data_IF_670570900548
#
_entry.id   IF_670570900548
#
_cell.length_a   1.000
_cell.length_b   1.000
_cell.length_c   1.000
_cell.angle_alpha   90.00
_cell.angle_beta   90.00
_cell.angle_gamma   90.00
#
_symmetry.space_group_name_H-M   'P 1'
#
loop_
_entity.id
_entity.type
_entity.pdbx_description
1 polymer ?
#
# COMPACT_ATOMS: atom_id res chain seq x y z
N UNK A 1 12.38 -4.91 -3.46
CA UNK A 1 12.64 -3.45 -4.26
C UNK A 1 11.96 -2.43 -3.55
N UNK A 2 12.56 -1.34 -3.81
CA UNK A 2 12.28 -0.15 -3.24
C UNK A 2 11.01 0.08 -4.25
N UNK A 3 9.50 0.82 -3.33
CA UNK A 3 8.38 1.45 -4.44
C UNK A 3 7.99 1.99 -4.10
N UNK A 4 7.28 3.20 -4.39
CA UNK A 4 6.36 4.46 -4.20
C UNK A 4 5.14 3.92 -3.96
N UNK A 5 4.79 4.05 -2.61
CA UNK A 5 3.53 3.60 -2.25
C UNK A 5 2.75 5.06 -2.08
N UNK A 6 1.45 5.12 -2.74
CA UNK A 6 0.75 6.05 -2.40
C UNK A 6 -0.11 6.34 -1.39
N UNK A 7 -0.35 7.27 -0.73
CA UNK A 7 -1.08 7.58 0.37
C UNK A 7 -2.03 8.39 0.74
N UNK A 8 -3.45 8.12 0.69
CA UNK A 8 -4.50 8.78 0.56
C UNK A 8 -5.52 9.20 1.68
N UNK A 9 -5.41 10.22 2.11
CA UNK A 9 -6.22 10.45 3.21
C UNK A 9 -7.73 10.44 3.20
N UNK A 10 -8.10 9.46 3.96
CA UNK A 10 -9.51 9.32 3.37
C UNK A 10 -10.56 10.36 4.82
N UNK A 11 -11.63 11.12 4.20
CA UNK A 11 -12.35 11.44 5.63
C UNK A 11 -13.15 10.39 5.87
N UNK A 12 -13.76 10.29 7.10
CA UNK A 12 -15.11 9.29 7.66
C UNK A 12 -15.77 9.50 6.93
N UNK A 13 -16.41 9.34 5.66
CA UNK A 13 -17.51 9.49 5.20
C UNK A 13 -17.54 8.53 3.99
N UNK A 14 -19.08 8.21 4.07
CA UNK A 14 -19.24 6.96 2.90
C UNK A 14 -19.47 6.96 1.44
N UNK A 15 -19.02 6.45 0.97
CA UNK A 15 -18.39 7.07 -0.47
C UNK A 15 -17.31 7.08 -0.81
N UNK A 16 -16.25 7.77 0.07
CA UNK A 16 -14.95 8.14 0.07
C UNK A 16 -14.07 7.70 -0.95
N UNK A 17 -13.67 6.21 -0.33
CA UNK A 17 -13.12 5.14 -0.69
C UNK A 17 -13.97 4.62 -2.18
N UNK A 18 -15.05 4.91 -2.50
CA UNK A 18 -15.18 4.51 -3.68
C UNK A 18 -14.76 5.41 -4.60
N UNK A 19 -15.17 6.78 -4.35
CA UNK A 19 -14.34 8.19 -5.30
C UNK A 19 -13.09 7.96 -5.66
N UNK A 20 -12.32 7.66 -4.33
CA UNK A 20 -10.92 7.30 -5.00
C UNK A 20 -10.53 6.60 -6.03
N UNK A 21 -11.40 5.38 -6.07
CA UNK A 21 -10.99 3.75 -6.62
C UNK A 21 -11.57 3.99 -8.13
N UNK A 22 -12.48 5.18 -8.00
CA UNK A 22 -13.49 5.86 -9.60
C UNK A 22 -12.23 6.35 -10.28
N UNK A 23 -11.55 7.59 -9.65
CA UNK A 23 -10.43 8.56 -10.08
C UNK A 23 -9.68 7.91 -10.57
N UNK A 24 -8.97 6.65 -10.13
CA UNK A 24 -7.62 6.10 -10.45
C UNK A 24 -7.98 5.60 -11.62
N UNK A 25 -9.12 4.75 -11.13
CA UNK A 25 -9.93 3.60 -12.70
C UNK A 25 -9.99 4.84 -14.39
N UNK A 26 -10.86 6.28 -13.72
CA UNK A 26 -11.00 6.72 -14.87
C UNK A 26 -9.71 7.20 -15.38
N UNK A 27 -8.52 7.78 -14.98
CA UNK A 27 -7.31 8.14 -15.15
C UNK A 27 -6.65 6.93 -16.09
N UNK A 28 -7.06 5.43 -15.82
CA UNK A 28 -6.22 4.49 -16.77
C UNK A 28 -4.88 3.62 -15.52
N UNK A 29 -5.16 4.05 -13.87
CA UNK A 29 -4.07 3.99 -13.00
C UNK A 29 -4.68 2.75 -12.74
N UNK A 30 -4.07 1.47 -12.53
CA UNK A 30 -4.11 0.21 -12.02
C UNK A 30 -3.46 0.32 -10.39
N UNK A 31 -4.68 -0.37 -9.72
CA UNK A 31 -4.06 -0.70 -8.14
C UNK A 31 -3.11 -1.98 -7.59
N UNK A 32 -2.58 -2.49 -7.54
CA UNK A 32 -1.89 -3.48 -7.81
C UNK A 32 -1.48 -3.97 -6.00
N UNK A 33 -1.50 -3.30 -5.27
CA UNK A 33 -1.57 -3.86 -3.83
C UNK A 33 -2.65 -2.55 -2.93
N UNK A 34 -3.46 -3.12 -2.00
CA UNK A 34 -3.37 -1.98 -0.90
C UNK A 34 -3.84 -2.11 0.30
N UNK A 35 -4.32 -1.49 1.08
CA UNK A 35 -4.50 -1.55 2.56
C UNK A 35 -4.90 -0.15 3.26
N UNK A 36 -6.24 -0.09 4.33
CA UNK A 36 -6.47 0.68 4.75
C UNK A 36 -6.01 0.80 6.33
N UNK A 37 -5.39 1.60 6.30
CA UNK A 37 -4.99 2.20 7.91
C UNK A 37 -6.13 2.98 8.71
N UNK A 38 -6.95 2.44 9.67
CA UNK A 38 -8.01 3.39 9.83
C UNK A 38 -7.67 3.40 11.43
N UNK A 39 -8.52 4.78 11.90
CA UNK A 39 -9.22 5.07 13.25
C UNK A 39 -10.41 5.74 13.42
N UNK A 40 -10.73 5.60 14.67
CA UNK A 40 -12.17 6.18 14.74
C UNK A 40 -12.71 7.41 13.69
N UNK A 41 -11.50 8.30 13.50
CA UNK A 41 -12.30 9.56 13.02
C UNK A 41 -11.76 9.05 11.32
N UNK A 42 -10.55 9.07 11.68
CA UNK A 42 -10.00 8.71 9.97
C UNK A 42 -9.56 7.95 9.52
N UNK A 43 -8.86 7.65 8.26
CA UNK A 43 -8.68 6.52 7.20
C UNK A 43 -7.04 6.86 6.49
N UNK A 44 -6.69 6.00 6.78
CA UNK A 44 -6.03 6.02 5.27
C UNK A 44 -5.30 5.29 4.05
N UNK A 45 -5.36 5.52 2.82
CA UNK A 45 -5.59 4.34 2.44
C UNK A 45 -4.07 4.60 1.40
N UNK A 46 -3.68 3.48 1.51
CA UNK A 46 -2.18 3.13 1.37
C UNK A 46 -2.39 2.21 0.01
N UNK A 47 -1.55 2.67 -0.96
CA UNK A 47 -1.35 1.75 -2.26
C UNK A 47 -0.61 1.88 -3.34
N UNK A 48 -0.15 0.57 -4.21
CA UNK A 48 0.45 0.40 -5.07
C UNK A 48 -0.12 0.71 -6.41
N UNK A 49 0.38 1.70 -7.29
CA UNK A 49 -0.36 2.16 -8.24
C UNK A 49 0.65 1.79 -9.26
N UNK A 50 0.30 1.25 -10.45
CA UNK A 50 0.89 1.54 -12.03
C UNK A 50 1.15 2.57 -12.15
N UNK A 51 0.96 3.66 -11.77
CA UNK A 51 1.75 5.17 -11.91
C UNK A 51 1.67 5.59 -10.73
N UNK A 52 2.70 5.67 -9.51
CA UNK A 52 2.46 6.30 -8.25
C UNK A 52 2.17 7.92 -8.59
N UNK A 53 3.26 8.38 -9.61
CA UNK A 53 3.31 10.19 -9.82
C UNK A 53 2.04 10.67 -10.31
N UNK A 54 1.42 9.98 -11.05
CA UNK A 54 0.32 10.03 -12.07
C UNK A 54 -1.04 9.87 -11.15
N UNK A 55 -1.17 9.15 -10.38
CA UNK A 55 -2.12 8.87 -9.58
C UNK A 55 -1.93 9.98 -8.40
N UNK A 56 -0.91 10.63 -8.19
CA UNK A 56 -0.95 11.81 -6.75
C UNK A 56 -1.37 12.88 -7.72
N UNK A 57 -0.87 13.07 -8.87
CA UNK A 57 -1.30 14.26 -9.61
C UNK A 57 -2.79 14.27 -9.56
N UNK A 58 -3.61 13.33 -10.27
CA UNK A 58 -4.60 13.01 -10.02
C UNK A 58 -5.84 12.90 -9.30
N UNK A 59 -5.29 12.21 -8.09
CA UNK A 59 -6.12 13.04 -6.88
C UNK A 59 -6.16 14.19 -6.32
N UNK A 60 -4.60 14.78 -6.51
CA UNK A 60 -4.32 16.04 -6.14
C UNK A 60 -5.26 17.52 -7.02
N UNK A 61 -5.81 17.16 -7.96
CA UNK A 61 -6.65 17.63 -9.33
C UNK A 61 -8.23 17.80 -8.40
N UNK A 62 -8.75 16.18 -8.20
CA UNK A 62 -10.09 16.22 -7.11
C UNK A 62 -9.79 16.51 -5.65
N UNK A 63 -8.61 17.34 -5.01
CA UNK A 63 -8.32 18.13 -4.14
C UNK A 63 -8.40 16.95 -2.44
N UNK A 64 -8.10 15.61 -3.12
CA UNK A 64 -7.64 14.60 -2.08
C UNK A 64 -6.33 15.19 -1.77
N UNK A 65 -5.94 15.21 -0.13
CA UNK A 65 -4.87 15.00 0.28
C UNK A 65 -4.00 13.50 0.25
N UNK A 66 -2.48 13.98 -0.67
CA UNK A 66 -1.81 12.58 -0.83
C UNK A 66 -0.89 12.74 -1.36
N UNK A 67 -0.01 11.59 -0.22
CA UNK A 67 1.58 11.47 -0.70
C UNK A 67 2.21 10.19 -0.81
N UNK A 68 3.50 10.54 -1.24
CA UNK A 68 3.79 9.23 -1.25
C UNK A 68 4.75 8.68 -0.41
N UNK A 69 5.51 7.50 -0.21
CA UNK A 69 6.70 6.86 0.86
C UNK A 69 7.18 5.89 -0.04
N UNK A 70 8.28 6.13 -0.08
CA UNK A 70 9.33 4.53 0.27
C UNK A 70 9.02 3.29 0.76
N UNK A 71 8.60 2.44 0.51
CA UNK A 71 8.37 0.78 0.44
C UNK A 71 9.17 0.14 0.32
N UNK A 72 9.25 -1.11 1.25
CA UNK A 72 10.10 -2.10 0.30
C UNK A 72 8.92 -3.53 -0.01
N UNK A 73 9.21 -3.88 -1.34
CA UNK A 73 8.59 -4.82 -1.55
C UNK A 73 9.51 -5.74 -1.63
N UNK A 74 8.63 -7.15 -0.96
CA UNK A 74 9.23 -8.21 -0.39
C UNK A 74 8.62 -9.58 -1.33
N UNK A 75 9.24 -10.50 -1.80
CA UNK A 75 8.37 -12.22 -1.95
C UNK A 75 8.95 -12.93 -1.13
N UNK A 76 8.60 -13.57 -0.21
CA UNK A 76 8.70 -14.34 0.34
C UNK A 76 8.32 -16.26 0.08
N UNK A 77 8.30 -17.40 0.27
CA UNK A 77 7.99 -18.22 0.02
C UNK A 77 6.54 -18.40 0.86
N UNK A 78 5.67 -19.16 0.81
CA UNK A 78 4.14 -18.99 1.04
C UNK A 78 4.17 -20.16 2.01
N UNK A 79 4.92 -20.52 3.60
CA UNK A 79 5.14 -21.41 4.16
C UNK A 79 5.46 -21.16 5.82
N UNK A 80 4.73 -21.46 6.01
CA UNK A 80 5.11 -21.87 8.19
C UNK A 80 6.76 -20.93 8.10
N UNK A 81 6.19 -20.16 9.08
CA UNK A 81 7.87 -19.45 9.69
C UNK A 81 8.75 -18.96 8.21
N UNK A 82 7.99 -18.73 7.09
CA UNK A 82 9.46 -18.10 5.76
C UNK A 82 9.16 -17.12 6.47
N UNK A 83 7.99 -15.94 6.96
CA UNK A 83 7.86 -14.12 7.04
C UNK A 83 8.80 -14.29 8.36
N UNK A 84 8.68 -15.47 9.56
CA UNK A 84 9.91 -14.95 10.02
C UNK A 84 11.07 -14.66 10.70
N UNK A 85 11.45 -15.84 9.17
CA UNK A 85 12.82 -15.90 8.66
C UNK A 85 13.15 -14.73 7.80
N UNK A 86 12.52 -13.76 6.83
CA UNK A 86 12.30 -12.32 6.63
C UNK A 86 12.90 -11.26 7.71
N UNK A 87 11.98 -11.64 9.13
CA UNK A 87 11.77 -10.59 9.62
C UNK A 87 13.19 -10.67 10.81
N UNK A 88 13.29 -11.90 10.96
CA UNK A 88 14.98 -12.04 11.80
C UNK A 88 16.14 -11.54 10.97
N UNK A 89 16.35 -11.18 9.29
CA UNK A 89 17.23 -10.40 9.01
C UNK A 89 17.06 -9.32 9.38
N UNK A 90 15.64 -8.65 9.12
CA UNK A 90 15.63 -7.17 9.54
C UNK A 90 15.73 -6.80 10.80
N UNK A 91 15.59 -7.30 11.92
CA UNK A 91 15.90 -7.80 12.95
C UNK A 91 17.58 -7.38 13.74
N UNK A 92 18.14 -8.33 12.89
CA UNK A 92 19.28 -8.39 12.82
C UNK A 92 20.42 -7.55 12.35
N UNK A 93 19.66 -6.06 11.62
CA UNK A 93 20.26 -5.06 11.18
C UNK A 93 19.65 -3.85 12.14
N UNK A 94 19.12 -3.97 12.85
CA UNK A 94 18.62 -3.28 13.92
C UNK A 94 17.51 -2.33 13.30
N UNK A 95 16.88 -2.75 11.87
CA UNK A 95 16.02 -1.78 11.14
C UNK A 95 14.28 -2.54 12.15
N UNK A 96 13.70 -1.38 12.04
CA UNK A 96 12.34 -1.23 13.13
C UNK A 96 11.27 -1.23 11.61
N UNK A 97 10.08 -2.07 11.41
CA UNK A 97 8.82 -2.04 10.83
C UNK A 97 8.10 -1.08 11.41
N UNK A 98 7.60 -0.05 10.69
CA UNK A 98 6.52 0.80 10.71
C UNK A 98 5.54 -0.11 10.61
N UNK A 99 5.11 -0.35 9.46
CA UNK A 99 3.56 -1.25 8.94
C UNK A 99 3.95 -2.43 7.88
N UNK A 100 3.50 -3.02 7.87
CA UNK A 100 3.43 -4.57 6.56
C UNK A 100 2.06 -4.68 6.27
N UNK A 101 1.94 -4.95 4.98
CA UNK A 101 0.58 -5.81 4.33
C UNK A 101 1.06 -6.49 4.02
N UNK A 102 0.33 -7.98 3.58
CA UNK A 102 0.99 -8.86 2.59
C UNK A 102 -0.03 -9.70 2.23
N UNK A 103 -0.06 -10.67 1.31
CA UNK A 103 -0.99 -11.43 0.18
C UNK A 103 -0.49 -12.41 -0.30
N UNK A 104 -1.09 -13.82 -0.52
CA UNK A 104 -1.03 -14.72 -1.31
C UNK A 104 -1.46 -14.90 -2.55
N UNK A 105 -0.71 -14.54 -3.80
CA UNK A 105 -1.45 -15.03 -5.04
C UNK A 105 -1.47 -16.44 -5.58
N UNK A 106 -0.74 -17.53 -4.40
CA UNK A 106 -0.96 -18.68 -4.93
C UNK A 106 -0.24 -19.80 -3.62
N UNK A 107 -0.35 -20.82 -3.63
CA UNK A 107 0.59 -21.66 -2.42
C UNK A 107 1.57 -21.59 -2.72
N UNK A 108 2.85 -20.57 -3.38
CA UNK A 108 4.53 -20.69 -3.06
C UNK A 108 4.75 -19.73 -2.94
N UNK A 109 4.08 -18.90 -3.11
CA UNK A 109 4.31 -16.87 -3.08
C UNK A 109 3.57 -15.83 -2.18
N UNK A 110 4.46 -15.40 -1.16
CA UNK A 110 3.65 -14.28 -0.64
C UNK A 110 4.27 -12.86 -1.02
N UNK A 111 3.52 -11.82 -1.34
CA UNK A 111 4.35 -10.64 -1.38
C UNK A 111 3.77 -9.71 -0.47
N UNK A 112 4.64 -8.69 0.30
CA UNK A 112 4.59 -8.52 1.22
C UNK A 112 5.40 -7.08 0.96
N UNK A 113 4.36 -5.70 1.53
CA UNK A 113 4.38 -4.26 0.75
C UNK A 113 4.91 -3.89 2.51
#
# INVERSE_FOLDING_TARGET
MIVKQVSVFLENKSGRLNEVTQILGDAGINISAFTVADTSDFGVLRLIASDPDKACETLREKQFSVRTTDVILVKTANRPGALSQLLKVLHAEGAFIEYLYAFSMNDDTAVIV
#
